data_IF_308467248848
#
_entry.id   IF_308467248848
#
_cell.length_a   1.000
_cell.length_b   1.000
_cell.length_c   1.000
_cell.angle_alpha   90.00
_cell.angle_beta   90.00
_cell.angle_gamma   90.00
#
_symmetry.space_group_name_H-M   'P 1'
#
loop_
_entity.id
_entity.type
_entity.pdbx_description
1 polymer ?
#
# COMPACT_ATOMS: atom_id res chain seq x y z
N UNK A 1 14.96 43.69 -10.33
CA UNK A 1 15.62 42.76 -9.16
C UNK A 1 14.25 41.56 -8.67
N UNK A 2 13.65 41.83 -8.04
CA UNK A 2 12.31 41.15 -7.13
C UNK A 2 11.88 40.53 -8.73
N UNK A 3 11.57 41.16 -9.19
CA UNK A 3 10.51 40.47 -10.75
C UNK A 3 11.41 39.54 -11.72
N UNK A 4 12.71 39.61 -11.61
CA UNK A 4 13.84 38.86 -12.23
C UNK A 4 14.07 37.13 -11.39
N UNK A 5 14.15 36.99 -9.99
CA UNK A 5 14.30 36.28 -9.01
C UNK A 5 13.07 35.40 -9.33
N UNK A 6 11.66 35.95 -8.93
CA UNK A 6 10.38 35.55 -8.94
C UNK A 6 10.13 34.38 -10.68
N UNK A 7 10.67 35.37 -11.84
CA UNK A 7 10.17 34.83 -13.06
C UNK A 7 11.71 33.46 -13.09
N UNK A 8 12.23 33.68 -12.76
CA UNK A 8 13.74 32.38 -12.73
C UNK A 8 12.97 31.27 -11.32
N UNK A 9 12.45 31.24 -10.26
CA UNK A 9 11.88 30.71 -9.20
C UNK A 9 10.47 29.59 -9.65
N UNK A 10 10.27 30.72 -10.92
CA UNK A 10 8.84 30.12 -11.04
C UNK A 10 8.97 29.08 -12.33
N UNK A 11 10.10 29.35 -13.31
CA UNK A 11 10.55 28.92 -14.10
C UNK A 11 11.50 27.47 -13.27
N UNK A 12 12.06 28.19 -12.47
CA UNK A 12 12.20 26.53 -11.89
C UNK A 12 11.40 25.25 -11.46
N UNK A 13 10.64 25.74 -10.40
CA UNK A 13 9.35 25.16 -10.49
C UNK A 13 8.68 24.57 -11.24
N UNK A 14 8.44 25.12 -12.24
CA UNK A 14 7.70 24.43 -13.55
C UNK A 14 8.37 23.64 -13.90
N UNK A 15 9.79 23.65 -14.40
CA UNK A 15 10.56 22.30 -14.79
C UNK A 15 10.64 21.18 -13.62
N UNK A 16 10.71 21.62 -12.55
CA UNK A 16 10.72 20.50 -11.25
C UNK A 16 9.46 19.45 -11.38
N UNK A 17 8.54 20.08 -11.33
CA UNK A 17 7.32 20.12 -11.63
C UNK A 17 6.92 18.83 -12.99
N UNK A 18 7.39 19.79 -14.15
CA UNK A 18 7.47 18.51 -15.12
C UNK A 18 8.17 17.45 -15.43
N UNK A 19 9.31 17.29 -14.36
CA UNK A 19 10.13 16.09 -13.97
C UNK A 19 9.27 15.01 -13.32
N UNK A 20 8.65 15.43 -12.21
CA UNK A 20 8.15 14.78 -11.09
C UNK A 20 6.71 14.11 -11.79
N UNK A 21 6.05 15.11 -12.68
CA UNK A 21 5.02 14.79 -13.61
C UNK A 21 5.47 13.62 -14.60
N UNK A 22 6.12 13.29 -15.66
CA UNK A 22 6.80 12.53 -16.59
C UNK A 22 7.53 11.20 -15.75
N UNK A 23 8.10 11.17 -14.73
CA UNK A 23 7.93 10.00 -13.70
C UNK A 23 6.72 9.15 -13.03
N UNK A 24 6.02 10.33 -12.71
CA UNK A 24 4.56 9.84 -12.07
C UNK A 24 4.05 8.64 -12.81
N UNK A 25 3.86 9.88 -13.81
CA UNK A 25 2.91 8.83 -15.30
C UNK A 25 3.70 7.51 -15.81
N UNK A 26 5.10 7.57 -15.67
CA UNK A 26 5.95 6.33 -15.88
C UNK A 26 5.41 4.78 -15.00
N UNK A 27 5.39 5.54 -13.63
CA UNK A 27 4.91 4.53 -12.73
C UNK A 27 3.52 4.27 -12.85
N UNK A 28 2.58 4.97 -13.04
CA UNK A 28 1.37 4.62 -13.42
C UNK A 28 0.88 3.51 -14.13
N UNK A 29 1.78 4.04 -15.37
CA UNK A 29 1.59 2.67 -16.43
C UNK A 29 2.20 1.36 -16.37
N UNK A 30 3.07 1.19 -14.79
CA UNK A 30 3.77 -0.07 -14.50
C UNK A 30 2.80 -0.38 -12.95
N UNK A 31 1.74 -0.21 -12.69
CA UNK A 31 1.47 -0.52 -11.88
C UNK A 31 1.84 0.10 -10.55
N UNK A 32 2.97 1.35 -10.20
CA UNK A 32 3.50 1.24 -9.11
C UNK A 32 2.52 2.43 -8.61
N UNK A 33 3.19 3.18 -6.91
CA UNK A 33 2.82 4.48 -6.52
C UNK A 33 2.91 5.34 -7.46
N UNK A 34 2.11 5.70 -8.22
CA UNK A 34 2.39 6.99 -8.75
C UNK A 34 2.67 8.51 -8.19
N UNK A 35 2.15 8.46 -6.95
CA UNK A 35 2.64 9.77 -5.98
C UNK A 35 3.76 9.63 -5.97
N UNK A 36 4.57 8.20 -5.57
CA UNK A 36 5.57 8.11 -4.80
C UNK A 36 6.74 8.42 -5.72
N UNK A 37 6.60 7.77 -7.18
CA UNK A 37 7.63 8.20 -8.18
C UNK A 37 7.35 9.72 -8.70
N UNK A 38 6.09 10.02 -8.58
CA UNK A 38 6.05 11.72 -9.04
C UNK A 38 6.99 12.74 -7.94
N UNK A 39 7.15 12.35 -6.30
CA UNK A 39 7.50 13.12 -5.79
C UNK A 39 9.29 12.75 -5.89
N UNK A 40 9.45 11.22 -6.20
CA UNK A 40 10.91 11.11 -6.65
C UNK A 40 11.84 11.63 -7.64
N UNK A 41 10.19 12.04 -8.76
CA UNK A 41 10.94 12.95 -10.14
C UNK A 41 11.26 14.26 -9.68
N UNK A 42 10.16 14.99 -8.50
CA UNK A 42 10.16 16.51 -8.51
C UNK A 42 11.14 16.32 -7.15
N UNK A 43 11.69 15.92 -6.37
CA UNK A 43 12.96 16.25 -6.04
C UNK A 43 14.59 16.07 -6.47
N UNK A 44 14.83 14.22 -7.24
CA UNK A 44 15.71 14.19 -7.82
C UNK A 44 15.96 14.12 -9.06
N UNK A 45 14.92 15.33 -10.09
CA UNK A 45 14.72 15.29 -11.39
C UNK A 45 15.19 14.13 -12.28
N UNK A 46 16.17 14.55 -13.13
CA UNK A 46 16.53 13.09 -14.09
C UNK A 46 16.93 11.92 -13.15
N UNK A 47 17.16 12.00 -11.93
CA UNK A 47 17.30 10.48 -11.15
C UNK A 47 15.94 10.12 -11.16
N UNK A 48 15.28 10.73 -10.84
CA UNK A 48 13.68 10.07 -10.38
C UNK A 48 13.38 9.62 -11.86
N UNK A 49 13.27 9.96 -12.64
CA UNK A 49 13.02 9.56 -14.29
C UNK A 49 13.56 8.17 -13.78
N UNK A 50 14.85 8.02 -13.92
CA UNK A 50 15.78 6.84 -14.19
C UNK A 50 15.17 5.89 -13.17
N UNK A 51 15.14 6.28 -11.76
CA UNK A 51 14.66 4.86 -11.21
C UNK A 51 13.01 4.86 -11.67
N UNK A 52 12.04 5.62 -12.63
CA UNK A 52 10.93 5.13 -12.85
C UNK A 52 11.18 4.38 -14.18
N UNK A 53 11.98 4.65 -14.80
CA UNK A 53 12.56 3.92 -15.71
C UNK A 53 12.89 2.34 -15.44
N UNK A 54 13.87 2.34 -14.89
CA UNK A 54 14.61 1.21 -14.29
C UNK A 54 13.55 0.21 -13.49
N UNK A 55 12.58 0.83 -12.88
CA UNK A 55 11.56 0.01 -11.84
C UNK A 55 10.73 -0.98 -12.65
N UNK A 56 10.80 -2.35 -12.24
CA UNK A 56 10.34 -3.49 -12.78
C UNK A 56 8.60 -2.80 -12.79
N UNK A 57 7.42 -3.24 -13.52
CA UNK A 57 5.88 -3.50 -13.36
C UNK A 57 6.17 -3.61 -12.27
N UNK A 58 4.92 -3.17 -11.58
CA UNK A 58 4.12 -3.69 -10.43
C UNK A 58 3.49 -5.14 -10.43
N UNK A 59 2.90 -5.70 -9.70
CA UNK A 59 2.08 -7.10 -10.06
C UNK A 59 1.19 -6.40 -10.84
N UNK A 60 0.36 -6.72 -11.74
CA UNK A 60 -1.17 -6.43 -11.82
C UNK A 60 -2.22 -6.32 -10.84
N UNK A 61 -2.87 -5.32 -10.72
CA UNK A 61 -4.01 -5.80 -10.13
C UNK A 61 -4.90 -6.68 -10.03
N UNK A 62 -5.33 -7.05 -8.56
CA UNK A 62 -5.83 -8.48 -8.83
C UNK A 62 -7.27 -8.09 -9.09
N UNK A 63 -7.70 -9.36 -10.11
CA UNK A 63 -9.13 -9.15 -11.31
C UNK A 63 -10.32 -8.54 -10.08
N UNK A 64 -11.51 -8.03 -10.73
CA UNK A 64 -12.34 -7.48 -9.99
C UNK A 64 -12.74 -8.55 -8.66
N UNK A 65 -13.00 -8.41 -7.52
CA UNK A 65 -13.94 -9.37 -6.38
C UNK A 65 -12.32 -10.19 -6.04
N UNK A 66 -11.78 -10.20 -5.99
CA UNK A 66 -10.14 -10.21 -5.63
C UNK A 66 -9.52 -9.53 -4.82
N UNK A 67 -8.80 -10.32 -3.98
CA UNK A 67 -7.75 -9.65 -3.36
C UNK A 67 -6.31 -9.92 -3.33
N UNK A 68 -4.85 -9.66 -3.31
CA UNK A 68 -4.05 -10.24 -3.22
C UNK A 68 -3.64 -10.62 -1.96
N UNK A 69 -3.34 -11.67 -1.57
CA UNK A 69 -3.03 -12.52 -0.39
C UNK A 69 -1.23 -13.15 -0.53
N UNK A 70 -0.58 -12.74 0.18
CA UNK A 70 0.26 -13.33 0.82
C UNK A 70 0.78 -14.00 1.63
N UNK A 71 1.37 -15.13 1.83
CA UNK A 71 1.27 -16.44 2.22
C UNK A 71 2.25 -16.07 4.02
N UNK A 72 1.65 -16.26 4.58
CA UNK A 72 2.97 -16.02 5.76
C UNK A 72 4.41 -17.13 6.23
N UNK A 73 3.65 -18.31 5.87
CA UNK A 73 5.11 -19.44 6.04
C UNK A 73 5.78 -19.03 4.72
N UNK A 74 5.32 -18.85 3.49
CA UNK A 74 6.41 -19.58 1.94
C UNK A 74 6.38 -17.64 1.43
N UNK A 75 5.53 -16.88 1.74
CA UNK A 75 5.83 -15.64 1.27
C UNK A 75 5.22 -15.44 -0.35
N UNK A 76 4.23 -16.93 -0.99
CA UNK A 76 4.19 -16.44 -1.86
C UNK A 76 2.89 -16.14 -1.97
N UNK A 77 2.73 -15.21 -3.40
CA UNK A 77 1.60 -14.47 -3.58
C UNK A 77 0.65 -14.74 -4.33
N UNK A 78 -0.87 -14.73 -4.05
CA UNK A 78 -1.60 -15.39 -4.76
C UNK A 78 -2.84 -14.53 -4.83
N UNK A 79 -4.07 -14.76 -5.74
CA UNK A 79 -5.42 -13.67 -5.46
C UNK A 79 -6.29 -14.69 -5.44
N UNK A 80 -6.97 -14.23 -4.42
CA UNK A 80 -8.24 -14.50 -3.50
C UNK A 80 -9.47 -14.33 -3.27
N UNK A 81 -10.41 -14.79 -3.44
CA UNK A 81 -11.98 -14.01 -3.24
C UNK A 81 -11.66 -13.19 -2.09
N UNK A 82 -12.52 -12.09 -3.24
CA UNK A 82 -12.74 -11.12 -1.63
C UNK A 82 -14.13 -11.38 -0.96
N UNK A 83 -14.89 -12.52 -0.74
CA UNK A 83 -15.94 -13.00 -0.28
C UNK A 83 -15.16 -14.26 0.85
N UNK A 84 -14.11 -14.56 0.77
CA UNK A 84 -13.64 -15.82 1.59
C UNK A 84 -12.80 -15.36 2.34
N UNK A 85 -13.38 -15.93 3.92
CA UNK A 85 -12.60 -15.26 4.99
C UNK A 85 -10.74 -15.87 5.67
N UNK A 86 -10.92 -16.98 4.88
CA UNK A 86 -9.90 -17.59 4.81
C UNK A 86 -9.46 -18.06 3.41
N UNK A 87 -8.68 -18.37 3.29
CA UNK A 87 -7.75 -19.28 2.27
C UNK A 87 -6.06 -20.26 2.31
N UNK A 88 -6.56 -21.02 1.09
CA UNK A 88 -5.31 -21.77 1.60
C UNK A 88 -4.17 -21.43 0.15
N UNK A 89 -3.07 -21.36 1.03
CA UNK A 89 -1.89 -21.15 -0.08
C UNK A 89 -1.42 -22.39 -1.29
N UNK A 90 -1.59 -21.63 -2.56
CA UNK A 90 -0.96 -22.23 -3.60
C UNK A 90 0.22 -23.41 -3.48
N UNK A 91 1.00 -22.75 -2.92
CA UNK A 91 2.88 -23.33 -2.89
C UNK A 91 2.78 -24.11 -1.44
N UNK A 92 2.53 -23.81 -0.53
CA UNK A 92 2.59 -24.78 0.78
C UNK A 92 0.99 -25.64 0.88
N UNK A 93 -0.33 -25.39 1.45
CA UNK A 93 -1.06 -25.78 1.34
C UNK A 93 -1.54 -25.28 2.71
N UNK A 94 -1.08 -24.15 3.35
CA UNK A 94 -1.30 -23.36 4.17
C UNK A 94 -3.07 -22.82 4.51
N UNK A 95 -3.66 -23.54 5.47
CA UNK A 95 -4.83 -22.27 5.58
C UNK A 95 -4.40 -21.48 6.33
N UNK A 96 -4.54 -20.10 6.18
CA UNK A 96 -4.73 -19.02 6.92
C UNK A 96 -6.06 -18.07 6.85
N UNK A 97 -6.59 -17.11 7.72
CA UNK A 97 -7.19 -16.33 7.62
C UNK A 97 -6.93 -15.12 6.70
N UNK A 98 -7.55 -14.18 5.86
CA UNK A 98 -7.57 -13.47 5.40
C UNK A 98 -7.48 -11.91 6.49
N UNK A 99 -6.08 -11.42 6.33
CA UNK A 99 -6.20 -10.60 7.38
C UNK A 99 -6.66 -9.27 7.07
N UNK A 100 -7.96 -8.64 7.58
CA UNK A 100 -8.83 -7.84 7.37
C UNK A 100 -10.10 -8.22 7.81
N UNK A 101 -10.48 -9.36 7.94
CA UNK A 101 -11.87 -9.55 8.07
C UNK A 101 -11.84 -10.81 9.32
N UNK A 102 -10.61 -11.43 9.73
CA UNK A 102 -10.39 -12.07 10.92
C UNK A 102 -11.54 -11.83 11.44
N UNK A 103 -12.28 -12.61 12.08
CA UNK A 103 -13.44 -12.07 13.47
C UNK A 103 -13.12 -11.33 14.24
N UNK A 104 -13.33 -10.05 14.39
CA UNK A 104 -13.45 -9.59 15.61
C UNK A 104 -15.09 -9.85 16.45
N UNK A 105 -15.07 -10.89 16.69
CA UNK A 105 -16.25 -11.11 17.10
C UNK A 105 -16.35 -9.98 18.14
N UNK A 106 -16.86 -9.43 18.44
CA UNK A 106 -17.02 -7.69 19.26
C UNK A 106 -18.50 -8.18 19.98
N UNK A 107 -18.11 -8.93 20.55
CA UNK A 107 -19.30 -10.08 21.43
C UNK A 107 -18.30 -9.76 22.96
N UNK A 108 -17.34 -10.21 22.60
CA UNK A 108 -16.19 -9.59 24.10
C UNK A 108 -15.69 -8.70 24.21
N UNK A 109 -16.45 -7.38 24.10
CA UNK A 109 -16.30 -6.57 25.05
C UNK A 109 -15.15 -6.85 26.30
N UNK A 110 -14.13 -6.95 26.53
CA UNK A 110 -14.01 -7.47 28.01
C UNK A 110 -13.94 -5.88 28.63
N UNK A 111 -15.39 -5.62 29.15
CA UNK A 111 -15.38 -5.08 30.05
C UNK A 111 -14.76 -5.33 31.31
N UNK A 112 -14.28 -4.31 32.05
CA UNK A 112 -13.28 -4.49 33.52
C UNK A 112 -14.58 -4.32 34.12
N UNK A 113 -15.92 -4.69 34.31
CA UNK A 113 -16.65 -5.13 34.99
C UNK A 113 -17.34 -6.81 34.78
N UNK A 114 -16.55 -7.13 34.00
CA UNK A 114 -17.39 -8.61 33.72
C UNK A 114 -15.83 -9.89 35.08
N UNK A 115 -14.25 -9.08 34.69
CA UNK A 115 -13.39 -9.25 35.85
C UNK A 115 -14.23 -9.22 37.30
N UNK A 116 -14.93 -8.07 37.15
CA UNK A 116 -15.17 -7.46 38.73
C UNK A 116 -16.25 -8.30 39.39
N UNK A 117 -17.21 -9.13 38.35
CA UNK A 117 -17.98 -10.06 39.22
C UNK A 117 -17.20 -11.75 39.50
N UNK A 118 -16.52 -12.15 38.81
CA UNK A 118 -15.78 -13.02 39.11
C UNK A 118 -15.37 -13.05 40.35
N UNK A 119 -14.23 -11.92 40.90
CA UNK A 119 -13.50 -11.71 42.05
C UNK A 119 -14.56 -11.43 43.29
N UNK A 120 -15.81 -11.88 43.04
CA UNK A 120 -16.66 -11.25 44.21
C UNK A 120 -17.30 -12.30 44.95
N UNK A 121 -17.27 -13.92 43.67
CA UNK A 121 -17.80 -14.96 44.32
C UNK A 121 -17.05 -15.86 45.08
N UNK A 122 -15.96 -15.26 45.23
CA UNK A 122 -15.03 -16.19 46.03
C UNK A 122 -15.46 -15.12 47.36
N UNK A 123 -15.45 -15.99 48.73
CA UNK A 123 -15.12 -15.89 50.08
C UNK A 123 -16.39 -14.97 50.69
#
# INVERSE_FOLDING_TARGET
>A
MSNDIAGILFAAAVIWLVFGVIAGAIAAKKNRSQLGFFFAGFFFGPIGILAAILVNPGHPPAPPGTHTALCPRCNAQQNVPATQLTYECWQCALVNPLGGRSGRNTTEKQSWKDWLKEGRVEY
#
